data_IF_449128264595
#
_entry.id   IF_449128264595
#
_cell.length_a   1.000
_cell.length_b   1.000
_cell.length_c   1.000
_cell.angle_alpha   90.00
_cell.angle_beta   90.00
_cell.angle_gamma   90.00
#
_symmetry.space_group_name_H-M   'P 1'
#
loop_
_entity.id
_entity.type
_entity.pdbx_description
1 polymer ?
#
# COMPACT_ATOMS: atom_id res chain seq x y z
N UNK A 1 10.17 39.36 -54.82
CA UNK A 1 9.80 37.68 -54.15
C UNK A 1 8.36 37.00 -54.16
N UNK A 2 8.04 36.71 -54.98
CA UNK A 2 7.12 35.29 -54.90
C UNK A 2 6.35 35.21 -53.85
N UNK A 3 4.79 36.10 -54.46
CA UNK A 3 3.55 35.46 -53.62
C UNK A 3 3.44 34.30 -53.61
N UNK A 4 3.98 33.47 -54.91
CA UNK A 4 3.50 31.99 -55.06
C UNK A 4 4.41 30.75 -54.02
N UNK A 5 6.08 31.77 -53.95
CA UNK A 5 7.06 30.88 -53.24
C UNK A 5 6.86 30.74 -51.56
N UNK A 6 6.24 32.42 -50.89
CA UNK A 6 5.53 32.48 -49.89
C UNK A 6 4.79 31.02 -49.52
N UNK A 7 3.44 31.07 -50.14
CA UNK A 7 2.52 30.73 -49.76
C UNK A 7 3.11 28.92 -49.57
N UNK A 8 3.97 28.32 -50.51
CA UNK A 8 4.14 26.96 -50.37
C UNK A 8 5.34 26.78 -49.81
N UNK A 9 6.21 27.68 -49.27
CA UNK A 9 6.84 27.94 -47.78
C UNK A 9 6.16 28.00 -46.50
N UNK A 10 4.85 28.70 -46.53
CA UNK A 10 3.93 28.61 -45.60
C UNK A 10 3.31 27.42 -45.15
N UNK A 11 2.51 26.91 -46.59
CA UNK A 11 2.11 24.91 -46.02
C UNK A 11 2.96 23.88 -45.94
N UNK A 12 4.43 24.37 -46.27
CA UNK A 12 5.14 23.78 -45.87
C UNK A 12 5.31 23.42 -44.51
N UNK A 13 5.86 24.51 -43.30
CA UNK A 13 5.60 24.94 -42.15
C UNK A 13 4.52 23.71 -41.57
N UNK A 14 3.24 23.98 -42.03
CA UNK A 14 1.94 23.68 -41.09
C UNK A 14 2.23 22.37 -41.33
N UNK A 15 2.84 21.85 -42.49
CA UNK A 15 2.31 20.33 -42.49
C UNK A 15 3.53 19.38 -41.50
N UNK A 16 4.68 20.03 -41.44
CA UNK A 16 5.82 19.78 -40.42
C UNK A 16 4.96 20.35 -39.07
N UNK A 17 4.97 21.59 -38.70
CA UNK A 17 4.38 21.13 -37.42
C UNK A 17 3.00 20.62 -36.54
N UNK A 18 2.20 20.23 -37.74
CA UNK A 18 0.97 19.09 -37.63
C UNK A 18 1.54 17.46 -37.70
N UNK A 19 2.41 17.00 -38.09
CA UNK A 19 3.41 16.16 -38.54
C UNK A 19 3.98 15.43 -37.36
N UNK A 20 4.94 16.66 -37.00
CA UNK A 20 5.91 16.56 -35.12
C UNK A 20 4.68 16.74 -34.53
N UNK A 21 4.13 17.66 -34.22
CA UNK A 21 2.96 17.57 -32.77
C UNK A 21 2.37 16.37 -32.99
N UNK A 22 1.60 15.27 -33.92
CA UNK A 22 1.01 14.07 -33.93
C UNK A 22 1.62 13.00 -33.31
N UNK A 23 2.80 13.06 -34.06
CA UNK A 23 3.85 11.51 -33.08
C UNK A 23 3.99 12.22 -31.91
N UNK A 24 4.35 13.62 -31.53
CA UNK A 24 4.70 13.92 -30.02
C UNK A 24 3.59 13.50 -29.17
N UNK A 25 2.26 13.70 -29.63
CA UNK A 25 1.45 13.35 -28.69
C UNK A 25 1.00 11.69 -28.27
N UNK A 26 1.47 11.39 -29.15
CA UNK A 26 1.27 9.37 -29.53
C UNK A 26 2.58 8.99 -27.89
N UNK A 27 3.55 9.54 -27.81
CA UNK A 27 4.78 9.49 -27.00
C UNK A 27 3.89 10.11 -25.48
N UNK A 28 3.69 10.69 -25.55
CA UNK A 28 3.26 11.38 -24.40
C UNK A 28 2.70 10.83 -23.27
N UNK A 29 1.41 9.94 -24.61
CA UNK A 29 -0.01 9.38 -24.08
C UNK A 29 0.45 7.89 -23.74
N UNK A 30 1.38 7.41 -23.97
CA UNK A 30 1.91 6.02 -23.92
C UNK A 30 2.67 5.97 -22.51
N UNK A 31 3.46 7.14 -22.39
CA UNK A 31 4.33 7.37 -20.98
C UNK A 31 3.43 7.70 -20.05
N UNK A 32 2.25 8.84 -19.97
CA UNK A 32 1.28 8.80 -18.70
C UNK A 32 0.73 6.87 -18.11
N UNK A 33 0.36 6.22 -19.41
CA UNK A 33 -0.46 5.27 -19.57
C UNK A 33 0.48 4.29 -18.36
N UNK A 34 1.79 3.71 -18.99
CA UNK A 34 3.06 3.19 -18.22
C UNK A 34 2.86 3.60 -16.80
N UNK A 35 3.45 5.08 -16.42
CA UNK A 35 3.57 5.61 -15.01
C UNK A 35 2.41 5.46 -14.40
N UNK A 36 1.33 5.43 -14.68
CA UNK A 36 -0.10 4.95 -14.30
C UNK A 36 -0.32 3.66 -13.40
N UNK A 37 0.34 2.83 -14.89
CA UNK A 37 0.12 0.96 -14.06
C UNK A 37 1.37 0.44 -13.27
N UNK A 38 2.92 1.21 -13.15
CA UNK A 38 4.01 1.38 -12.12
C UNK A 38 3.18 1.74 -11.19
N UNK A 39 2.99 3.04 -10.98
CA UNK A 39 2.37 3.40 -9.65
C UNK A 39 1.26 2.37 -8.54
N UNK A 40 0.10 1.58 -9.48
CA UNK A 40 -0.16 0.81 -8.55
C UNK A 40 0.35 -0.30 -8.43
N UNK A 41 0.55 -0.82 -9.51
CA UNK A 41 1.97 -2.53 -9.32
C UNK A 41 2.51 -1.75 -7.62
N UNK A 42 3.57 -0.93 -7.76
CA UNK A 42 4.27 -0.02 -6.37
C UNK A 42 3.19 -0.32 -5.23
N UNK A 43 1.69 0.34 -5.36
CA UNK A 43 1.49 0.16 -4.63
C UNK A 43 1.14 -1.33 -3.84
N UNK A 44 0.32 -1.76 -4.64
CA UNK A 44 0.16 -3.31 -4.18
C UNK A 44 1.10 -4.09 -3.96
N UNK A 45 2.63 -4.03 -4.63
CA UNK A 45 3.42 -4.25 -3.91
C UNK A 45 4.36 -3.79 -2.69
N UNK A 46 4.43 -3.05 -2.46
CA UNK A 46 4.89 -2.43 -0.90
C UNK A 46 3.70 -2.72 0.05
N UNK A 47 2.73 -2.89 0.18
CA UNK A 47 1.32 -3.31 0.69
C UNK A 47 1.62 -4.97 1.36
N UNK A 48 1.83 -5.42 0.00
CA UNK A 48 2.14 -7.20 0.22
C UNK A 48 3.53 -7.65 1.27
N UNK A 49 4.27 -6.59 0.64
CA UNK A 49 5.73 -6.41 1.58
C UNK A 49 5.63 -6.27 3.23
N UNK A 50 4.70 -5.12 3.28
CA UNK A 50 4.34 -5.15 4.61
C UNK A 50 3.84 -5.98 5.35
N UNK A 51 2.73 -6.29 4.71
CA UNK A 51 2.22 -7.41 5.16
C UNK A 51 3.19 -8.46 5.77
N UNK A 52 3.93 -9.03 4.80
CA UNK A 52 5.09 -9.98 4.58
C UNK A 52 5.71 -10.21 6.00
N UNK A 53 6.37 -8.72 6.25
CA UNK A 53 7.19 -8.48 7.19
C UNK A 53 7.00 -8.48 8.61
N UNK A 54 5.29 -8.08 8.38
CA UNK A 54 4.73 -8.21 9.77
C UNK A 54 4.68 -9.41 9.81
N UNK A 55 3.91 -10.34 9.29
CA UNK A 55 3.92 -11.81 9.55
C UNK A 55 5.34 -12.21 9.93
N UNK A 56 6.20 -11.96 9.72
CA UNK A 56 7.76 -12.32 9.74
C UNK A 56 8.22 -11.87 11.65
N UNK A 57 7.59 -10.85 11.67
CA UNK A 57 8.22 -10.03 13.02
C UNK A 57 7.51 -10.92 13.95
N UNK A 58 6.05 -11.08 13.56
CA UNK A 58 4.80 -11.55 14.83
C UNK A 58 4.99 -12.78 14.36
N UNK A 59 5.21 -14.13 15.03
CA UNK A 59 4.39 -15.41 14.64
C UNK A 59 3.41 -15.48 15.30
N UNK A 60 2.51 -16.35 15.50
CA UNK A 60 1.42 -16.98 16.53
C UNK A 60 1.60 -17.50 17.63
N UNK A 61 3.30 -17.65 17.76
CA UNK A 61 3.69 -18.18 19.39
C UNK A 61 4.09 -17.08 19.67
N UNK A 62 4.48 -16.02 19.23
CA UNK A 62 4.92 -14.83 20.28
C UNK A 62 3.74 -13.65 20.43
N UNK A 63 2.51 -13.91 19.52
CA UNK A 63 1.46 -13.15 19.76
C UNK A 63 0.44 -13.92 21.12
N UNK A 64 0.82 -15.49 21.23
CA UNK A 64 0.43 -15.98 22.52
C UNK A 64 1.34 -15.88 23.82
N UNK A 65 2.71 -16.05 23.46
CA UNK A 65 2.88 -15.19 24.66
C UNK A 65 3.20 -13.58 25.20
N UNK A 66 3.00 -12.82 24.28
CA UNK A 66 2.87 -11.76 25.23
C UNK A 66 1.29 -11.77 25.62
N UNK A 67 0.03 -12.26 24.76
CA UNK A 67 -0.91 -12.42 25.34
C UNK A 67 -1.08 -13.04 27.06
N UNK A 68 -0.20 -14.24 27.37
CA UNK A 68 0.00 -14.73 28.32
C UNK A 68 0.35 -14.09 29.53
N UNK A 69 1.42 -13.03 29.02
CA UNK A 69 2.36 -12.07 29.92
C UNK A 69 0.98 -11.11 30.16
N UNK A 70 0.28 -10.64 29.54
CA UNK A 70 -0.66 -9.60 29.61
C UNK A 70 -1.78 -10.09 30.53
N UNK A 71 -2.28 -11.57 30.31
CA UNK A 71 -3.53 -11.74 31.02
C UNK A 71 -3.63 -12.00 32.36
N UNK A 72 -4.64 -11.63 32.96
CA UNK A 72 -4.13 -12.33 34.58
C UNK A 72 -4.23 -13.52 34.71
N UNK A 73 -3.45 -14.31 36.00
CA UNK A 73 -3.88 -15.97 36.71
C UNK A 73 -5.60 -16.14 36.20
N UNK A 74 -5.98 -15.09 36.91
CA UNK A 74 -7.42 -14.98 37.45
C UNK A 74 -8.46 -14.42 36.53
N UNK A 75 -9.85 -15.04 36.41
CA UNK A 75 -10.81 -14.12 35.78
C UNK A 75 -11.53 -13.01 36.63
N UNK A 76 -11.35 -11.68 36.07
CA UNK A 76 -12.09 -10.85 36.58
C UNK A 76 -10.21 -9.64 37.47
N UNK A 77 -9.11 -10.27 37.56
CA UNK A 77 -8.45 -9.69 37.81
C UNK A 77 -7.73 -8.55 37.02
N UNK A 78 -7.37 -7.19 36.96
CA UNK A 78 -6.65 -6.42 36.10
C UNK A 78 -5.64 -6.95 35.70
N UNK A 79 -5.51 -6.61 33.60
CA UNK A 79 -4.00 -7.09 32.87
C UNK A 79 -2.88 -7.13 34.18
N UNK A 80 -2.13 -7.95 33.50
CA UNK A 80 -0.71 -7.68 34.67
C UNK A 80 0.35 -6.85 33.52
N UNK A 81 0.30 -6.01 32.74
CA UNK A 81 0.83 -5.14 31.79
C UNK A 81 0.19 -4.60 30.97
N UNK A 82 0.67 -3.06 30.30
CA UNK A 82 -0.36 -3.13 29.02
C UNK A 82 0.82 -2.97 27.61
N UNK A 83 1.91 -3.04 28.65
CA UNK A 83 2.97 -3.27 27.60
C UNK A 83 3.26 -3.90 25.73
N UNK A 84 2.25 -4.74 26.01
CA UNK A 84 2.20 -5.14 24.48
C UNK A 84 0.64 -4.51 23.78
N UNK A 85 -0.11 -4.06 24.55
CA UNK A 85 -1.32 -3.73 23.81
C UNK A 85 -1.08 -3.86 22.90
N UNK A 86 -0.20 -2.84 22.33
CA UNK A 86 -0.22 -2.13 20.98
C UNK A 86 0.04 -3.12 19.78
N UNK A 87 1.24 -4.43 20.18
CA UNK A 87 1.39 -5.57 19.49
C UNK A 87 0.40 -6.60 19.55
N UNK A 88 -0.33 -6.62 20.66
CA UNK A 88 -1.75 -7.53 20.80
C UNK A 88 -2.63 -6.90 19.59
N UNK A 89 -3.07 -5.81 19.41
CA UNK A 89 -3.95 -5.18 18.56
C UNK A 89 -3.48 -5.74 16.93
N UNK A 90 -1.96 -5.76 16.81
CA UNK A 90 -1.38 -6.01 15.12
C UNK A 90 -1.75 -7.65 15.82
N UNK A 91 -1.82 -8.60 16.30
CA UNK A 91 -1.91 -9.80 16.48
C UNK A 91 -3.29 -10.17 15.97
N UNK A 92 -4.50 -9.21 16.73
CA UNK A 92 -6.12 -9.51 16.40
C UNK A 92 -6.01 -8.95 14.48
N UNK A 93 -5.47 -7.89 14.07
CA UNK A 93 -5.85 -7.43 12.76
C UNK A 93 -5.45 -8.36 12.30
N UNK A 94 -4.28 -9.10 12.20
CA UNK A 94 -3.29 -10.48 11.72
C UNK A 94 -4.20 -11.62 12.15
N UNK A 95 -5.29 -11.56 12.53
CA UNK A 95 -6.04 -12.95 13.04
C UNK A 95 -5.33 -14.18 13.68
N UNK A 96 -4.25 -13.87 14.36
CA UNK A 96 -3.41 -14.77 14.90
C UNK A 96 -3.54 -15.28 15.99
N UNK A 97 -4.87 -15.05 16.60
CA UNK A 97 -5.68 -15.47 17.85
C UNK A 97 -6.61 -16.57 17.56
N UNK A 98 -6.70 -17.35 18.47
CA UNK A 98 -8.07 -18.42 18.26
C UNK A 98 -9.16 -17.32 19.17
N UNK A 99 -10.36 -18.17 18.62
CA UNK A 99 -11.93 -17.31 19.40
C UNK A 99 -11.54 -17.12 20.61
N UNK A 100 -11.19 -18.44 21.60
CA UNK A 100 -10.73 -18.31 22.94
C UNK A 100 -9.95 -17.22 23.15
N UNK A 101 -9.16 -17.34 22.75
CA UNK A 101 -8.07 -15.89 23.39
C UNK A 101 -8.29 -14.73 23.48
N UNK A 102 -9.25 -14.69 21.95
CA UNK A 102 -9.71 -12.81 21.57
C UNK A 102 -10.49 -12.74 22.79
N UNK A 103 -11.50 -13.64 22.83
CA UNK A 103 -12.22 -13.43 24.30
C UNK A 103 -11.84 -13.28 25.78
N UNK A 104 -10.80 -14.05 25.72
CA UNK A 104 -9.94 -13.90 27.11
C UNK A 104 -9.61 -12.29 27.21
N UNK A 105 -8.77 -11.82 26.12
CA UNK A 105 -8.07 -10.77 25.97
C UNK A 105 -9.03 -9.52 25.88
N UNK A 106 -10.30 -9.48 24.93
CA UNK A 106 -11.48 -8.60 25.33
C UNK A 106 -12.79 -8.28 26.51
N UNK A 107 -12.24 -9.61 27.14
CA UNK A 107 -13.04 -9.97 28.72
C UNK A 107 -11.98 -8.95 29.71
N UNK A 108 -10.42 -9.02 29.49
CA UNK A 108 -9.48 -8.52 30.36
C UNK A 108 -9.42 -6.53 29.82
N UNK A 109 -9.68 -6.60 28.97
CA UNK A 109 -10.15 -4.82 28.06
C UNK A 109 -8.61 -4.77 27.44
N UNK A 110 -8.20 -5.55 27.27
CA UNK A 110 -7.32 -5.47 25.93
C UNK A 110 -7.66 -4.55 24.83
N UNK A 111 -8.90 -5.10 24.56
CA UNK A 111 -9.02 -4.74 23.06
C UNK A 111 -10.71 -3.71 23.32
#
# INVERSE_FOLDING_TARGET
>A
MDNWLKALVACACVVIISGGGYYAWGEYSAHQRENERREKSNREASLKNQATLLKSKFSAAECIRMAKETLPDKKGEPVKTTKYNGDLSICDDLQMFDPTWRQALDMAGVF
#
